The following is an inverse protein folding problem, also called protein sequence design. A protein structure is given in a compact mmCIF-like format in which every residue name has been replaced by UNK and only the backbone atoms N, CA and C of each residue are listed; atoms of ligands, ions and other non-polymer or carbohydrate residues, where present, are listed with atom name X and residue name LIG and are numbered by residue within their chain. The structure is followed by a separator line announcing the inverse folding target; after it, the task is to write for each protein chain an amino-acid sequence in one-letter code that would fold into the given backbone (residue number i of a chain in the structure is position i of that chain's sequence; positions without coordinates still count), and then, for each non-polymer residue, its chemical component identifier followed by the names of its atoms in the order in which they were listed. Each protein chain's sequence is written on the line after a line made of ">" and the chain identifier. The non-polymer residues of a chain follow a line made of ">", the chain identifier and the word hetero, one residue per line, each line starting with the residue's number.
data_IF_603790537498
#
_entry.id   IF_603790537498
#
_cell.length_a   1.000
_cell.length_b   1.000
_cell.length_c   1.000
_cell.angle_alpha   90.00
_cell.angle_beta   90.00
_cell.angle_gamma   90.00
#
_symmetry.space_group_name_H-M   'P 1'
#
loop_
_entity.id
_entity.type
_entity.pdbx_description
1 polymer ?
#
# COMPACT_ATOMS: atom_id res chain seq x y z
N UNK A 1 -25.61 25.54 -3.84
CA UNK A 1 -25.63 24.97 -2.68
C UNK A 1 -24.86 25.32 -1.31
N UNK A 2 -23.49 25.98 -1.51
CA UNK A 2 -23.13 26.91 -0.46
C UNK A 2 -23.82 28.04 0.15
N UNK A 3 -24.50 28.63 -0.92
CA UNK A 3 -25.05 30.25 -0.79
C UNK A 3 -26.17 29.73 0.77
N UNK A 4 -26.52 28.74 0.56
CA UNK A 4 -28.21 28.25 1.47
C UNK A 4 -27.48 28.25 3.04
N UNK A 5 -26.30 27.47 3.18
CA UNK A 5 -25.70 27.48 4.72
C UNK A 5 -25.10 28.76 5.14
N UNK A 6 -24.49 29.77 4.30
CA UNK A 6 -24.31 30.62 4.50
C UNK A 6 -24.99 31.84 5.67
N UNK A 7 -26.49 31.14 5.72
CA UNK A 7 -27.07 32.28 6.44
C UNK A 7 -27.05 31.22 8.00
N UNK A 8 -27.11 30.24 8.27
CA UNK A 8 -27.13 29.64 9.18
C UNK A 8 -26.08 29.54 10.41
N UNK A 9 -26.31 30.22 11.35
CA UNK A 9 -25.67 30.95 12.35
C UNK A 9 -24.30 29.27 12.95
N UNK A 10 -25.28 28.40 13.51
CA UNK A 10 -24.88 27.39 14.16
C UNK A 10 -24.38 26.38 12.84
N UNK A 11 -24.62 26.33 12.08
CA UNK A 11 -23.74 25.24 10.97
C UNK A 11 -23.09 26.14 10.51
N UNK A 12 -22.78 27.15 10.56
CA UNK A 12 -21.45 27.97 10.15
C UNK A 12 -20.39 27.94 11.46
N UNK A 13 -20.95 27.80 12.99
CA UNK A 13 -20.17 27.82 13.88
C UNK A 13 -19.15 26.80 13.76
N UNK A 14 -20.34 25.30 13.72
CA UNK A 14 -20.00 24.03 13.03
C UNK A 14 -18.67 23.65 12.65
N UNK A 15 -19.16 24.37 11.27
CA UNK A 15 -18.16 23.89 10.11
C UNK A 15 -16.38 24.37 10.19
N UNK A 16 -16.59 25.71 10.68
CA UNK A 16 -15.61 26.25 11.54
C UNK A 16 -14.43 25.55 12.80
N UNK A 17 -15.57 24.69 13.48
CA UNK A 17 -14.82 24.03 14.58
C UNK A 17 -14.42 22.65 13.73
N UNK A 18 -14.75 22.35 12.87
CA UNK A 18 -14.49 21.08 11.77
C UNK A 18 -13.81 21.63 11.23
N UNK A 19 -13.42 22.89 10.57
CA UNK A 19 -12.41 23.22 9.61
C UNK A 19 -11.06 23.72 10.19
N UNK A 20 -10.72 23.81 11.98
CA UNK A 20 -9.48 24.05 12.95
C UNK A 20 -8.71 22.95 12.00
N UNK A 21 -8.90 21.49 12.26
CA UNK A 21 -8.25 20.58 11.98
C UNK A 21 -8.18 20.23 10.44
N UNK A 22 -9.17 20.39 8.87
CA UNK A 22 -9.05 19.97 8.38
C UNK A 22 -9.66 21.00 7.21
N UNK A 23 -9.58 21.62 6.55
CA UNK A 23 -10.57 22.17 5.24
C UNK A 23 -11.17 21.80 4.28
N UNK A 24 -10.10 20.59 4.14
CA UNK A 24 -11.27 19.56 2.90
C UNK A 24 -12.48 19.01 3.95
N UNK A 25 -11.44 18.48 5.50
CA UNK A 25 -13.49 18.10 6.00
C UNK A 25 -14.39 18.72 6.24
N UNK A 26 -14.29 20.59 6.76
CA UNK A 26 -14.88 21.60 6.38
C UNK A 26 -15.81 21.34 5.56
N UNK A 27 -15.20 21.02 4.04
CA UNK A 27 -15.90 21.18 2.80
C UNK A 27 -16.68 19.84 2.47
N UNK A 28 -16.46 18.79 2.67
CA UNK A 28 -17.14 17.84 3.03
C UNK A 28 -18.17 18.08 4.07
N UNK A 29 -18.17 18.21 4.99
CA UNK A 29 -19.26 18.35 6.05
C UNK A 29 -20.07 19.40 5.45
N UNK A 30 -19.54 20.49 5.04
CA UNK A 30 -20.35 21.37 4.44
C UNK A 30 -21.48 20.93 3.29
N UNK A 31 -20.32 20.19 2.27
CA UNK A 31 -21.38 19.29 1.12
C UNK A 31 -23.25 18.57 1.78
N UNK A 32 -22.23 17.40 2.38
CA UNK A 32 -23.59 16.93 3.26
C UNK A 32 -24.56 17.98 4.41
N UNK A 33 -24.34 18.78 5.03
CA UNK A 33 -25.27 19.98 5.31
C UNK A 33 -26.33 20.77 4.38
N UNK A 34 -25.61 20.90 3.00
CA UNK A 34 -25.89 21.50 2.23
C UNK A 34 -26.99 20.32 1.67
N UNK A 35 -27.09 19.66 1.30
CA UNK A 35 -27.97 18.16 0.97
C UNK A 35 -29.05 17.97 2.26
N UNK A 36 -28.82 18.31 3.34
CA UNK A 36 -29.15 18.24 4.76
C UNK A 36 -30.27 19.07 4.75
N UNK A 37 -30.27 20.59 4.51
CA UNK A 37 -30.38 22.06 4.26
C UNK A 37 -31.85 21.64 3.04
N UNK A 38 -31.52 20.88 1.75
CA UNK A 38 -32.05 20.93 0.70
C UNK A 38 -33.17 20.15 0.98
N UNK A 39 -32.85 18.43 1.38
CA UNK A 39 -34.11 17.65 2.51
C UNK A 39 -34.93 18.13 3.05
N UNK A 40 -34.45 19.23 3.86
CA UNK A 40 -35.16 19.97 5.38
C UNK A 40 -36.53 20.88 4.52
N UNK A 41 -35.81 21.47 3.56
CA UNK A 41 -36.77 22.33 2.56
C UNK A 41 -38.30 21.87 2.42
N UNK A 42 -38.19 20.94 1.73
CA UNK A 42 -39.26 19.69 1.17
C UNK A 42 -40.19 19.75 2.51
N UNK A 43 -39.88 19.89 3.71
CA UNK A 43 -40.04 19.96 5.37
C UNK A 43 -41.10 20.87 5.70
N UNK A 44 -40.78 22.28 5.04
CA UNK A 44 -40.31 23.81 5.61
C UNK A 44 -39.82 23.96 6.67
N UNK A 45 -38.67 23.55 6.62
CA UNK A 45 -37.49 23.22 7.76
C UNK A 45 -36.34 23.67 7.31
N UNK A 46 -35.72 24.10 7.97
CA UNK A 46 -34.06 24.51 8.10
C UNK A 46 -33.01 23.74 9.28
N UNK A 47 -31.84 23.69 9.10
CA UNK A 47 -30.86 22.94 9.69
C UNK A 47 -30.86 23.47 11.59
N UNK A 48 -31.24 24.64 11.42
CA UNK A 48 -31.13 25.35 12.65
C UNK A 48 -32.28 25.24 13.43
N UNK A 49 -33.60 25.15 12.46
CA UNK A 49 -35.37 25.08 12.84
C UNK A 49 -35.37 24.17 13.79
N UNK A 50 -34.84 22.58 12.98
CA UNK A 50 -35.32 21.45 12.99
C UNK A 50 -34.82 21.08 13.96
N UNK A 51 -33.70 22.02 15.21
CA UNK A 51 -32.88 21.26 16.22
C UNK A 51 -33.90 21.58 17.39
N UNK A 52 -34.54 22.38 17.31
CA UNK A 52 -36.23 23.23 18.48
C UNK A 52 -37.42 22.00 18.27
N UNK A 53 -37.40 21.18 17.12
CA UNK A 53 -38.76 20.30 16.86
C UNK A 53 -37.86 18.70 17.64
N UNK A 54 -36.54 18.73 17.38
CA UNK A 54 -35.92 17.60 17.75
C UNK A 54 -35.65 17.47 19.44
N UNK A 55 -35.36 18.55 19.73
CA UNK A 55 -35.30 19.16 21.71
C UNK A 55 -36.76 18.73 22.02
N UNK A 56 -37.14 19.77 21.76
CA UNK A 56 -39.20 19.07 21.75
C UNK A 56 -39.47 17.95 21.98
N UNK A 57 -38.72 17.11 20.86
CA UNK A 57 -39.61 15.64 20.98
C UNK A 57 -40.10 15.45 20.18
N UNK A 58 -40.81 16.64 19.42
CA UNK A 58 -41.51 16.42 18.12
C UNK A 58 -41.21 15.89 16.77
N UNK A 59 -40.29 15.66 16.69
CA UNK A 59 -39.55 14.52 15.86
C UNK A 59 -38.57 13.73 15.83
N UNK A 60 -38.66 12.54 15.45
CA UNK A 60 -38.03 11.23 16.20
C UNK A 60 -36.45 11.63 14.80
N UNK A 61 -35.50 12.09 15.96
CA UNK A 61 -34.27 11.72 15.18
C UNK A 61 -33.68 10.82 14.31
N UNK A 62 -33.86 9.28 14.45
CA UNK A 62 -33.62 8.27 14.08
C UNK A 62 -34.50 8.24 12.72
N UNK A 63 -35.67 8.73 13.01
CA UNK A 63 -37.04 8.37 11.46
C UNK A 63 -36.55 9.50 10.54
N UNK A 64 -36.30 10.75 11.07
CA UNK A 64 -35.69 12.01 10.12
C UNK A 64 -34.33 11.67 9.21
N UNK A 65 -33.51 10.69 10.26
CA UNK A 65 -32.01 10.57 9.81
C UNK A 65 -32.31 9.18 8.56
N UNK A 66 -33.49 8.43 8.88
CA UNK A 66 -33.90 7.54 7.69
C UNK A 66 -34.33 7.74 6.74
N UNK A 67 -35.41 8.86 6.81
CA UNK A 67 -35.78 9.52 5.95
C UNK A 67 -34.57 10.33 4.91
N UNK A 68 -33.86 11.20 5.36
CA UNK A 68 -32.74 11.22 4.89
C UNK A 68 -31.94 11.06 3.91
N UNK A 69 -31.30 9.47 4.61
CA UNK A 69 -31.30 8.46 3.46
C UNK A 69 -32.20 7.80 2.64
N UNK A 70 -33.21 8.38 2.57
CA UNK A 70 -34.80 7.35 1.52
C UNK A 70 -34.39 9.20 0.44
N UNK A 71 -34.00 10.35 0.63
CA UNK A 71 -34.23 11.02 0.05
C UNK A 71 -32.89 10.98 -0.55
N UNK A 72 -31.49 10.78 -0.47
CA UNK A 72 -30.06 10.72 -0.77
C UNK A 72 -30.36 9.48 -2.05
N UNK A 73 -30.64 8.54 -1.58
CA UNK A 73 -30.80 7.34 -2.36
C UNK A 73 -32.21 7.22 -3.59
N UNK A 74 -33.17 7.76 -3.46
CA UNK A 74 -34.08 7.93 -4.87
C UNK A 74 -33.63 9.26 -5.57
N UNK A 75 -33.08 10.49 -4.80
CA UNK A 75 -32.97 11.37 -6.08
C UNK A 75 -31.16 10.80 -6.60
N UNK A 76 -31.05 9.48 -6.73
CA UNK A 76 -29.90 9.38 -6.76
C UNK A 76 -28.29 10.19 -6.74
N UNK A 77 -28.64 11.18 -5.99
CA UNK A 77 -27.91 12.34 -5.72
C UNK A 77 -26.11 12.45 -5.48
N UNK A 78 -26.00 10.67 -4.58
CA UNK A 78 -24.66 10.36 -4.70
C UNK A 78 -24.39 9.21 -4.71
N UNK A 79 -23.25 8.59 -5.00
CA UNK A 79 -22.54 7.46 -4.56
C UNK A 79 -23.05 6.49 -3.05
N UNK A 80 -23.29 5.66 -3.20
CA UNK A 80 -23.33 5.20 -1.55
C UNK A 80 -22.22 5.78 -0.55
N UNK A 81 -20.70 5.36 -0.99
CA UNK A 81 -19.78 6.08 0.03
C UNK A 81 -19.75 7.74 0.05
N UNK A 82 -20.44 8.49 -0.65
CA UNK A 82 -20.90 9.55 -0.55
C UNK A 82 -21.93 9.81 0.71
N UNK A 83 -23.00 8.88 0.18
CA UNK A 83 -23.99 8.97 1.54
C UNK A 83 -24.08 8.87 2.83
N UNK A 84 -22.76 8.09 3.27
CA UNK A 84 -22.27 7.11 4.27
C UNK A 84 -21.60 9.01 4.92
N UNK A 85 -20.85 9.53 4.22
CA UNK A 85 -20.02 10.67 4.49
C UNK A 85 -20.90 11.98 4.74
N UNK A 86 -21.88 11.94 4.22
CA UNK A 86 -22.96 13.01 4.44
C UNK A 86 -24.09 12.42 5.53
N UNK A 87 -24.42 11.15 5.95
CA UNK A 87 -25.08 11.37 7.07
C UNK A 87 -23.61 11.25 8.18
N UNK A 88 -22.42 10.71 7.74
CA UNK A 88 -21.60 11.17 9.09
C UNK A 88 -21.78 12.99 9.51
N UNK A 89 -21.60 13.72 8.11
CA UNK A 89 -21.77 14.88 8.81
C UNK A 89 -23.00 15.98 9.65
N UNK A 90 -24.15 15.35 8.57
CA UNK A 90 -25.34 15.58 9.33
C UNK A 90 -25.07 15.34 11.08
N UNK A 91 -25.28 13.55 11.25
CA UNK A 91 -24.93 13.12 12.90
C UNK A 91 -23.88 13.87 13.56
N UNK A 92 -23.02 14.20 13.21
CA UNK A 92 -21.57 14.76 13.71
C UNK A 92 -22.16 16.39 13.81
N UNK A 93 -23.15 17.12 13.66
CA UNK A 93 -23.55 18.55 13.51
C UNK A 93 -24.84 18.15 14.68
N UNK A 94 -25.62 17.40 14.84
CA UNK A 94 -26.48 17.26 15.63
C UNK A 94 -25.73 16.83 16.78
N UNK A 95 -25.12 15.70 17.24
CA UNK A 95 -23.87 15.75 18.83
C UNK A 95 -23.79 17.23 18.74
N UNK A 96 -23.28 17.79 18.18
CA UNK A 96 -22.66 19.29 18.31
C UNK A 96 -23.74 19.97 18.56
N UNK A 97 -24.95 20.01 18.17
CA UNK A 97 -26.10 20.67 18.92
C UNK A 97 -27.06 19.82 20.26
N UNK A 98 -25.92 19.35 21.02
CA UNK A 98 -26.40 18.36 22.26
C UNK A 98 -27.77 17.28 21.71
N UNK A 99 -27.62 16.86 20.52
CA UNK A 99 -28.60 15.57 20.26
C UNK A 99 -28.11 14.83 19.99
N UNK A 100 -27.84 13.98 21.11
CA UNK A 100 -26.94 12.81 21.39
C UNK A 100 -27.71 11.28 20.36
N UNK A 101 -26.84 10.69 19.15
CA UNK A 101 -27.26 9.47 18.39
C UNK A 101 -26.89 8.45 19.03
N UNK A 102 -27.66 7.25 19.92
CA UNK A 102 -26.17 6.57 20.23
C UNK A 102 -26.22 5.34 18.71
N UNK A 103 -24.78 5.00 18.86
CA UNK A 103 -24.53 4.34 17.23
C UNK A 103 -25.30 2.74 17.73
N UNK A 104 -25.74 2.15 18.55
CA UNK A 104 -26.91 0.58 18.54
C UNK A 104 -27.64 0.97 18.64
N UNK A 105 -28.58 2.05 18.49
CA UNK A 105 -30.15 2.46 17.93
C UNK A 105 -29.99 2.82 16.87
N UNK A 106 -29.15 3.84 16.51
CA UNK A 106 -28.73 3.88 14.83
C UNK A 106 -28.50 3.33 13.97
N UNK A 107 -27.81 2.04 14.24
CA UNK A 107 -27.45 0.94 13.24
C UNK A 107 -29.03 0.00 13.16
N UNK A 108 -29.50 -0.37 14.29
CA UNK A 108 -31.35 -0.88 14.04
C UNK A 108 -31.73 -0.14 13.28
N UNK A 109 -32.64 1.33 13.62
CA UNK A 109 -32.98 2.13 12.96
C UNK A 109 -32.98 3.04 11.64
N UNK A 110 -31.64 2.67 11.34
CA UNK A 110 -31.64 3.21 10.19
C UNK A 110 -31.10 2.65 9.19
N UNK A 111 -31.38 2.31 8.25
CA UNK A 111 -30.77 0.95 7.07
C UNK A 111 -29.97 2.26 6.06
N UNK A 112 -28.88 2.32 6.31
CA UNK A 112 -27.86 2.42 5.17
C UNK A 112 -27.33 1.16 4.02
N UNK A 113 -27.56 2.01 3.21
CA UNK A 113 -26.92 1.59 1.78
C UNK A 113 -25.68 0.67 2.03
N UNK A 114 -25.53 -0.48 1.15
CA UNK A 114 -24.24 -1.28 0.88
C UNK A 114 -23.51 -0.44 -0.04
N UNK A 115 -22.16 -0.60 0.54
CA UNK A 115 -21.05 -0.25 -0.21
C UNK A 115 -20.85 -1.62 -0.78
N UNK A 116 -20.91 -1.71 -2.00
CA UNK A 116 -19.69 -2.76 -2.78
C UNK A 116 -18.31 -2.44 -2.97
N UNK A 117 -17.16 -2.70 -2.74
CA UNK A 117 -16.09 -2.07 -3.49
C UNK A 117 -16.00 -2.42 -4.39
N UNK A 118 -15.45 -1.78 -5.48
CA UNK A 118 -15.01 -2.83 -6.59
C UNK A 118 -13.36 -2.91 -6.28
N UNK A 119 -12.75 -4.15 -6.80
CA UNK A 119 -11.22 -4.64 -6.87
C UNK A 119 -10.44 -3.84 -7.36
N UNK A 120 -9.50 -3.46 -7.03
CA UNK A 120 -8.27 -2.83 -7.36
C UNK A 120 -7.83 -3.23 -8.11
N UNK A 121 -7.49 -2.77 -9.55
CA UNK A 121 -6.35 -3.01 -10.94
C UNK A 121 -5.34 -2.80 -9.98
N UNK A 122 -4.44 -3.93 -10.05
CA UNK A 122 -2.87 -4.11 -10.10
C UNK A 122 -2.38 -3.32 -10.73
N UNK A 123 -1.22 -2.73 -10.63
CA UNK A 123 -0.49 -1.65 -11.51
C UNK A 123 1.13 -2.38 -11.48
N UNK A 124 1.56 -2.61 -12.56
CA UNK A 124 3.18 -3.66 -12.70
C UNK A 124 3.87 -2.63 -13.04
N UNK A 125 5.10 -2.63 -12.61
CA UNK A 125 6.60 -2.18 -13.06
C UNK A 125 6.30 -2.35 -14.81
N UNK A 126 5.79 -3.45 -15.55
CA UNK A 126 5.55 -3.01 -16.59
C UNK A 126 5.16 -2.17 -17.46
N UNK A 127 3.57 -1.76 -16.83
CA UNK A 127 2.59 -1.00 -16.82
C UNK A 127 3.09 0.35 -16.60
N UNK A 128 3.75 0.37 -15.27
CA UNK A 128 4.59 1.88 -15.59
C UNK A 128 5.51 2.57 -16.52
N UNK A 129 6.67 1.43 -17.03
CA UNK A 129 7.20 1.59 -18.13
C UNK A 129 6.42 1.56 -19.53
N UNK A 130 5.25 1.12 -19.62
CA UNK A 130 4.53 1.33 -20.66
C UNK A 130 3.88 2.92 -20.85
N UNK A 131 3.69 2.85 -19.80
CA UNK A 131 3.20 4.91 -19.80
C UNK A 131 4.51 5.67 -19.60
N UNK A 132 5.55 5.49 -19.23
CA UNK A 132 6.67 6.79 -19.19
C UNK A 132 6.68 6.78 -20.70
N UNK A 133 6.78 5.53 -21.24
CA UNK A 133 7.14 5.67 -22.45
C UNK A 133 6.74 7.08 -23.48
N UNK A 134 5.38 6.56 -22.96
CA UNK A 134 4.80 7.97 -23.88
C UNK A 134 4.78 9.12 -23.16
N UNK A 135 5.63 9.59 -21.91
CA UNK A 135 5.51 10.18 -21.20
C UNK A 135 6.67 11.46 -21.28
N UNK A 136 6.40 12.51 -22.20
CA UNK A 136 7.23 13.68 -22.97
C UNK A 136 7.61 14.63 -21.73
N UNK A 137 6.76 13.97 -20.95
CA UNK A 137 6.99 15.70 -19.40
C UNK A 137 7.70 15.23 -18.43
N UNK A 138 8.78 15.78 -18.47
CA UNK A 138 9.77 15.38 -17.73
C UNK A 138 9.60 15.71 -16.30
N UNK A 139 8.82 16.68 -15.55
CA UNK A 139 8.71 17.01 -14.61
C UNK A 139 7.66 15.76 -13.87
N UNK A 140 6.68 15.54 -15.08
CA UNK A 140 5.70 14.28 -14.59
C UNK A 140 6.34 13.01 -14.67
N UNK A 141 7.05 12.69 -15.57
CA UNK A 141 7.96 11.24 -15.31
C UNK A 141 8.78 11.82 -14.07
N UNK A 142 9.32 12.74 -13.29
CA UNK A 142 9.95 12.57 -12.20
C UNK A 142 8.98 12.60 -10.79
N UNK A 143 7.71 13.12 -11.14
CA UNK A 143 6.81 12.74 -10.13
C UNK A 143 6.17 11.43 -10.13
N UNK A 144 6.22 10.73 -11.49
CA UNK A 144 5.60 9.56 -11.23
C UNK A 144 6.74 8.52 -10.71
N UNK A 145 7.89 8.12 -11.07
CA UNK A 145 9.25 7.43 -10.79
C UNK A 145 9.36 7.80 -9.13
N UNK A 146 9.18 9.32 -8.34
CA UNK A 146 9.28 8.98 -7.07
C UNK A 146 8.05 8.51 -6.56
N UNK A 147 6.58 8.76 -6.86
CA UNK A 147 5.28 7.98 -6.19
C UNK A 147 5.81 6.79 -6.41
N UNK A 148 6.13 5.53 -7.52
CA UNK A 148 6.47 4.06 -7.55
C UNK A 148 7.43 4.05 -6.84
N UNK A 149 8.84 4.77 -6.62
CA UNK A 149 9.62 4.05 -5.38
C UNK A 149 10.01 4.42 -4.12
N UNK A 150 9.46 5.23 -3.75
CA UNK A 150 9.25 6.36 -2.18
C UNK A 150 7.84 5.60 -1.53
N UNK A 151 6.76 5.05 -2.36
CA UNK A 151 5.52 5.24 -1.84
C UNK A 151 4.40 6.32 -1.29
N UNK A 152 5.02 7.06 -1.74
CA UNK A 152 4.62 8.77 -1.07
C UNK A 152 3.37 9.07 -1.51
N UNK A 153 2.19 9.59 -0.36
CA UNK A 153 0.95 9.73 -1.55
C UNK A 153 1.20 10.79 -2.63
N UNK A 154 0.49 11.26 -3.42
CA UNK A 154 0.23 12.12 -4.37
C UNK A 154 0.58 13.59 -3.39
N UNK A 155 -0.17 13.86 -3.06
CA UNK A 155 -0.07 15.08 -2.58
C UNK A 155 0.90 15.64 -1.07
N UNK A 156 1.55 14.48 -1.00
CA UNK A 156 2.74 14.54 -0.33
C UNK A 156 4.01 14.98 -0.93
N UNK A 157 4.05 13.95 -1.95
CA UNK A 157 5.00 14.20 -3.32
C UNK A 157 5.24 16.13 -3.86
N UNK A 158 4.04 16.50 -4.30
CA UNK A 158 3.02 17.83 -4.72
C UNK A 158 3.83 19.32 -3.71
N UNK A 159 4.15 18.63 -2.34
CA UNK A 159 4.38 19.29 -1.11
C UNK A 159 5.72 19.21 -0.77
N UNK A 160 6.24 18.50 -1.48
CA UNK A 160 7.52 18.40 -0.94
C UNK A 160 9.21 19.62 -1.60
N UNK A 161 9.59 20.38 -0.58
CA UNK A 161 10.63 21.07 -0.65
C UNK A 161 12.14 20.94 -1.01
N UNK A 162 12.53 21.74 -1.62
CA UNK A 162 14.01 21.44 -1.68
C UNK A 162 14.44 20.91 -0.38
N UNK A 163 14.55 21.28 0.53
CA UNK A 163 15.12 21.28 2.21
C UNK A 163 14.76 20.19 2.42
N UNK A 164 13.58 19.17 2.04
CA UNK A 164 13.15 18.26 2.71
C UNK A 164 14.12 16.54 1.98
N UNK A 165 14.88 17.08 0.79
CA UNK A 165 15.46 15.76 0.19
C UNK A 165 17.00 15.95 0.48
N UNK A 166 17.77 15.39 0.96
CA UNK A 166 19.13 14.82 1.44
C UNK A 166 19.58 14.02 0.05
N UNK A 167 20.36 14.86 -1.18
CA UNK A 167 20.85 13.94 -2.42
C UNK A 167 22.08 13.55 -1.63
N UNK A 168 22.82 13.77 -0.63
CA UNK A 168 24.24 13.91 0.29
C UNK A 168 24.51 11.79 0.46
N UNK A 169 22.72 11.11 -0.09
CA UNK A 169 22.94 9.75 1.17
C UNK A 169 22.13 9.13 -0.22
N UNK A 170 23.14 7.86 -0.21
CA UNK A 170 21.98 6.56 -1.07
C UNK A 170 21.34 5.77 -0.51
N UNK A 171 20.39 4.96 -0.66
CA UNK A 171 19.18 5.79 -1.49
C UNK A 171 19.03 7.32 -1.09
N UNK A 172 18.61 8.17 -1.58
CA UNK A 172 18.28 9.24 -1.26
C UNK A 172 17.10 9.17 -0.27
N UNK A 173 17.74 10.49 0.59
CA UNK A 173 16.35 9.96 1.92
C UNK A 173 15.77 11.40 1.66
N UNK A 174 14.84 11.22 1.93
CA UNK A 174 13.60 12.77 2.08
C UNK A 174 12.32 12.45 3.05
N UNK A 175 12.48 14.03 3.68
CA UNK A 175 11.67 14.00 5.06
C UNK A 175 10.05 14.52 4.62
N UNK A 176 9.60 13.92 4.99
CA UNK A 176 7.67 13.83 5.36
C UNK A 176 7.37 14.75 6.21
N UNK A 177 7.44 15.91 5.97
CA UNK A 177 6.86 16.54 6.91
C UNK A 177 5.44 16.48 7.57
N UNK A 178 5.44 16.66 8.92
CA UNK A 178 4.46 15.96 9.95
C UNK A 178 2.86 16.56 9.29
N UNK A 179 3.12 18.40 9.04
CA UNK A 179 1.86 19.38 8.53
C UNK A 179 1.17 18.59 7.62
N UNK A 180 2.13 18.28 6.60
CA UNK A 180 1.40 17.33 4.85
C UNK A 180 0.81 16.17 4.95
N UNK A 181 1.20 15.04 6.11
CA UNK A 181 0.48 13.72 6.24
C UNK A 181 -0.99 13.97 6.58
N UNK A 182 -1.48 13.30 6.21
CA UNK A 182 -2.61 12.43 6.75
C UNK A 182 -3.14 12.28 7.89
N UNK A 183 -2.00 11.93 8.62
CA UNK A 183 -1.77 11.01 9.41
C UNK A 183 -1.44 11.64 11.11
N UNK A 184 -0.59 13.23 10.34
CA UNK A 184 -0.03 14.16 11.38
C UNK A 184 1.16 13.65 11.95
N UNK A 185 1.99 12.81 11.44
CA UNK A 185 3.16 11.73 11.35
C UNK A 185 4.33 12.25 10.55
N UNK A 186 5.77 12.69 10.71
CA UNK A 186 6.80 13.04 10.27
C UNK A 186 7.48 11.69 10.07
N UNK A 187 7.93 11.53 8.52
CA UNK A 187 8.75 10.32 8.39
C UNK A 187 10.09 10.61 7.73
N UNK A 188 10.46 9.58 7.49
CA UNK A 188 11.88 9.21 6.41
C UNK A 188 11.12 8.37 5.52
N UNK A 189 11.53 8.69 4.16
CA UNK A 189 11.51 7.52 3.06
C UNK A 189 12.99 7.94 2.27
N UNK A 190 12.82 6.94 1.53
CA UNK A 190 14.16 7.25 0.48
C UNK A 190 13.31 6.58 -1.01
N UNK A 191 14.27 6.93 -1.98
CA UNK A 191 13.27 6.68 -3.39
C UNK A 191 14.39 6.03 -3.98
N UNK A 192 14.65 5.69 -4.93
CA UNK A 192 15.43 4.68 -5.95
C UNK A 192 16.65 5.87 -6.46
N UNK A 193 17.78 5.33 -6.93
CA UNK A 193 18.72 6.34 -7.38
C UNK A 193 18.13 6.67 -8.79
N UNK A 194 17.29 6.38 -9.92
CA UNK A 194 16.59 6.29 -11.42
C UNK A 194 16.04 7.88 -10.49
N UNK A 195 14.82 7.35 -9.64
CA UNK A 195 13.98 8.93 -8.90
C UNK A 195 15.01 10.05 -8.73
N UNK A 196 16.26 9.26 -8.21
CA UNK A 196 16.99 10.51 -7.74
C UNK A 196 18.09 11.51 -8.82
N UNK A 197 18.22 10.59 -9.99
CA UNK A 197 18.68 11.01 -11.26
C UNK A 197 17.81 12.25 -11.63
N UNK A 198 16.43 11.92 -11.64
CA UNK A 198 15.34 12.82 -12.36
C UNK A 198 15.11 13.89 -11.90
N UNK A 199 15.31 14.24 -10.23
CA UNK A 199 14.70 15.01 -9.13
C UNK A 199 15.98 15.78 -9.31
N UNK A 200 17.52 15.44 -9.65
CA UNK A 200 18.78 16.09 -9.69
C UNK A 200 18.55 17.16 -11.48
N UNK A 201 18.00 16.05 -12.23
CA UNK A 201 18.01 16.95 -13.65
C UNK A 201 16.69 17.86 -13.35
N UNK A 202 15.35 17.83 -12.95
CA UNK A 202 14.50 18.50 -12.61
C UNK A 202 15.16 20.05 -11.74
N UNK A 203 15.98 19.70 -10.75
CA UNK A 203 16.58 20.93 -10.31
C UNK A 203 16.96 21.67 -11.06
N UNK A 204 18.70 20.81 -11.60
CA UNK A 204 19.34 21.43 -12.74
C UNK A 204 18.64 22.47 -13.66
N UNK A 205 17.46 22.59 -14.01
CA UNK A 205 16.70 22.84 -15.39
C UNK A 205 16.55 24.57 -14.82
N UNK A 206 15.93 24.15 -13.61
CA UNK A 206 15.50 25.26 -12.44
C UNK A 206 16.33 26.64 -11.99
N UNK A 207 17.80 26.96 -12.82
CA UNK A 207 19.32 27.47 -12.63
C UNK A 207 19.24 28.92 -11.93
N UNK A 208 17.51 29.49 -11.52
CA UNK A 208 17.93 31.07 -10.71
C UNK A 208 16.93 30.84 -9.69
N UNK A 209 16.22 29.99 -9.05
CA UNK A 209 15.73 30.03 -7.87
C UNK A 209 15.21 28.69 -6.95
N UNK A 210 16.46 28.16 -6.50
CA UNK A 210 16.69 27.05 -5.58
C UNK A 210 16.24 27.61 -3.94
N UNK A 211 15.81 28.52 -3.98
CA UNK A 211 15.53 28.81 -1.87
C UNK A 211 15.29 27.23 -1.43
N UNK A 212 16.12 26.88 0.03
CA UNK A 212 15.32 25.39 0.50
C UNK A 212 14.13 25.66 0.50
N UNK A 213 13.04 26.76 0.71
CA UNK A 213 12.04 26.53 0.90
C UNK A 213 10.70 26.00 -0.50
N UNK A 214 11.54 26.30 -1.34
CA UNK A 214 11.06 26.05 -2.85
C UNK A 214 10.34 24.91 -2.84
N UNK A 215 8.98 24.92 -3.62
CA UNK A 215 8.44 23.46 -3.96
C UNK A 215 9.35 22.97 -5.01
N UNK A 216 9.40 21.50 -5.21
CA UNK A 216 10.20 20.73 -6.49
C UNK A 216 9.79 20.89 -7.66
N UNK A 217 8.43 20.59 -7.53
CA UNK A 217 7.56 20.32 -8.69
C UNK A 217 6.71 21.92 -8.57
N UNK A 218 7.61 23.09 -8.41
CA UNK A 218 6.69 24.26 -8.94
C UNK A 218 7.23 23.97 -10.55
N UNK A 219 7.11 24.85 -11.39
CA UNK A 219 6.90 25.16 -12.73
C UNK A 219 8.01 27.06 -12.58
N UNK A 220 7.30 27.55 -11.83
CA UNK A 220 7.66 28.96 -11.39
C UNK A 220 7.27 29.99 -10.53
N UNK A 221 7.88 30.62 -9.85
CA UNK A 221 7.78 31.75 -8.55
C UNK A 221 6.09 31.86 -8.26
N UNK A 222 4.41 31.40 -9.38
CA UNK A 222 3.41 31.59 -9.05
C UNK A 222 2.78 30.08 -8.41
N UNK A 223 3.36 29.03 -8.42
CA UNK A 223 2.75 27.72 -8.06
C UNK A 223 3.27 27.32 -6.87
N UNK A 224 3.13 28.36 -5.17
CA UNK A 224 3.44 28.23 -3.87
C UNK A 224 2.89 26.95 -3.26
N UNK A 225 1.42 26.92 -4.11
CA UNK A 225 0.36 26.15 -3.16
C UNK A 225 0.29 24.44 -4.06
N UNK A 226 0.62 23.59 -3.02
CA UNK A 226 0.67 22.42 -3.38
C UNK A 226 -0.56 21.36 -4.64
N UNK A 227 -1.62 21.99 -3.73
CA UNK A 227 -2.53 21.32 -4.58
C UNK A 227 -2.64 21.88 -5.78
N UNK A 228 -2.28 23.28 -6.61
CA UNK A 228 -2.21 23.24 -7.72
C UNK A 228 -1.38 22.63 -8.14
N UNK A 229 -0.10 22.17 -7.50
CA UNK A 229 0.77 21.32 -8.56
C UNK A 229 -0.10 20.14 -8.62
N UNK A 230 -0.61 19.65 -7.22
CA UNK A 230 -1.04 18.21 -7.87
C UNK A 230 -1.87 17.81 -8.37
N UNK A 231 -2.80 19.26 -8.66
CA UNK A 231 -4.10 18.97 -9.87
C UNK A 231 -3.30 19.23 -11.11
N UNK A 232 -2.27 20.01 -11.58
CA UNK A 232 -1.70 19.94 -12.67
C UNK A 232 -0.68 18.74 -13.11
N UNK A 233 -0.44 17.62 -12.11
CA UNK A 233 0.14 16.89 -11.85
C UNK A 233 -0.61 15.30 -12.31
N UNK A 234 -2.28 15.68 -11.51
CA UNK A 234 -3.27 14.75 -12.21
C UNK A 234 -3.84 14.83 -13.51
N UNK A 235 -3.96 16.04 -14.06
CA UNK A 235 -4.42 16.73 -15.04
C UNK A 235 -3.77 15.70 -16.21
N UNK A 236 -2.30 16.10 -16.17
CA UNK A 236 -1.14 15.68 -16.88
C UNK A 236 -0.86 14.27 -16.93
N UNK A 237 -1.22 13.54 -15.75
CA UNK A 237 -1.42 12.16 -15.56
C UNK A 237 -2.67 11.51 -16.52
N UNK A 238 -3.83 12.21 -16.12
CA UNK A 238 -5.07 11.70 -17.23
C UNK A 238 -4.84 11.83 -18.98
N UNK A 239 -4.32 12.88 -19.56
CA UNK A 239 -3.79 12.72 -20.28
C UNK A 239 -3.05 11.88 -21.00
N UNK A 240 -1.69 11.46 -20.02
CA UNK A 240 -1.10 10.60 -20.16
C UNK A 240 -1.61 9.13 -20.58
N UNK A 241 -2.48 8.76 -19.30
CA UNK A 241 -3.51 7.34 -19.36
C UNK A 241 -4.15 7.20 -20.81
N UNK A 242 -4.63 8.77 -21.41
CA UNK A 242 -5.56 8.27 -22.40
C UNK A 242 -4.73 8.18 -23.91
N UNK A 243 -3.32 8.78 -24.00
CA UNK A 243 -2.44 8.82 -24.86
C UNK A 243 -1.67 7.60 -24.81
N UNK A 244 -1.46 6.49 -23.28
CA UNK A 244 -0.42 5.15 -23.58
C UNK A 244 -2.32 4.21 -23.55
N UNK A 245 -3.70 4.42 -23.72
CA UNK A 245 -4.78 3.53 -23.84
C UNK A 245 -4.90 2.89 -22.29
N UNK A 246 -4.49 3.71 -20.85
CA UNK A 246 -4.53 3.16 -20.42
C UNK A 246 -6.07 4.00 -18.62
N UNK A 247 -7.24 4.68 -20.01
CA UNK A 247 -7.52 5.23 -19.07
C UNK A 247 -9.35 4.96 -19.08
N UNK A 248 -9.10 3.64 -18.87
CA UNK A 248 -10.24 2.85 -18.19
C UNK A 248 -10.82 3.42 -16.96
N UNK A 249 -12.42 3.37 -16.91
CA UNK A 249 -12.77 3.45 -15.82
C UNK A 249 -13.55 2.35 -15.07
N UNK A 250 -13.54 2.51 -13.83
CA UNK A 250 -14.24 1.60 -12.93
C UNK A 250 -15.66 1.77 -12.79
N UNK A 251 -16.17 0.69 -13.10
CA UNK A 251 -17.87 0.17 -13.29
C UNK A 251 -18.37 1.18 -12.51
N UNK A 252 -19.89 1.80 -13.31
CA UNK A 252 -20.61 2.92 -12.56
C UNK A 252 -19.86 3.64 -11.93
N UNK A 253 -18.64 4.67 -12.26
CA UNK A 253 -17.86 5.36 -11.11
C UNK A 253 -16.97 5.68 -12.50
N UNK A 254 -17.09 7.49 -11.94
CA UNK A 254 -16.00 8.30 -12.46
C UNK A 254 -14.47 8.43 -12.59
N UNK A 255 -14.36 7.37 -11.84
CA UNK A 255 -12.84 7.29 -11.38
C UNK A 255 -11.96 6.02 -12.61
N UNK A 256 -10.95 6.58 -12.75
CA UNK A 256 -10.06 5.65 -13.65
C UNK A 256 -9.82 4.39 -12.65
N UNK A 257 -9.14 2.63 -13.13
CA UNK A 257 -8.78 2.15 -12.59
C UNK A 257 -7.27 2.41 -12.04
N UNK A 258 -6.56 2.97 -12.96
CA UNK A 258 -5.29 3.30 -12.50
C UNK A 258 -5.40 4.95 -12.10
N UNK A 259 -4.86 5.24 -10.95
CA UNK A 259 -4.76 6.55 -10.26
C UNK A 259 -3.29 6.99 -10.01
N UNK A 260 -2.86 7.87 -9.70
CA UNK A 260 -1.40 8.85 -8.64
C UNK A 260 -1.37 7.48 -7.49
N UNK A 261 -2.41 6.98 -7.01
CA UNK A 261 -2.76 6.16 -6.19
C UNK A 261 -2.13 5.00 -5.93
N UNK A 262 -2.41 4.39 -7.68
CA UNK A 262 -2.20 3.01 -8.18
C UNK A 262 -0.69 2.78 -7.59
N UNK A 263 0.28 3.98 -7.91
CA UNK A 263 2.05 4.31 -7.62
C UNK A 263 2.16 3.64 -6.49
N UNK A 264 1.69 3.90 -5.16
CA UNK A 264 1.91 3.83 -3.89
C UNK A 264 1.16 2.82 -3.66
N UNK A 265 0.43 1.92 -3.89
CA UNK A 265 -0.08 0.46 -4.20
C UNK A 265 1.11 -0.48 -4.34
N UNK A 266 1.01 -0.15 -5.65
CA UNK A 266 2.58 -0.57 -6.40
C UNK A 266 3.91 -0.93 -5.57
N UNK A 267 4.16 0.45 -4.66
CA UNK A 267 5.31 0.34 -4.30
C UNK A 267 5.14 -0.50 -2.41
N UNK A 268 3.66 -0.15 -1.93
CA UNK A 268 3.53 -1.27 -0.63
C UNK A 268 3.52 -2.67 -1.39
N UNK A 269 3.16 -2.72 -2.36
CA UNK A 269 3.01 -4.55 -2.75
C UNK A 269 4.62 -5.20 -2.77
N UNK A 270 5.20 -4.17 -3.16
CA UNK A 270 6.73 -4.81 -3.61
C UNK A 270 7.06 -4.72 -2.63
N UNK A 271 7.31 -3.70 -1.56
CA UNK A 271 8.07 -3.49 -0.09
C UNK A 271 7.31 -4.58 0.66
N UNK A 272 6.52 -4.79 0.86
CA UNK A 272 5.81 -6.03 1.87
C UNK A 272 6.45 -7.51 1.44
N UNK A 273 6.46 -8.06 0.14
CA UNK A 273 6.71 -8.84 -0.28
C UNK A 273 8.31 -9.06 -0.06
N UNK A 274 8.73 -8.35 -0.69
CA UNK A 274 10.65 -8.43 -0.04
C UNK A 274 11.06 -8.16 1.51
N UNK A 275 10.23 -7.74 2.31
CA UNK A 275 10.40 -7.02 3.58
C UNK A 275 9.32 -8.01 4.60
N UNK A 276 8.71 -6.98 5.60
CA UNK A 276 7.82 -7.33 6.37
C UNK A 276 6.78 -6.63 5.98
N UNK A 277 5.39 -6.76 6.72
CA UNK A 277 4.04 -5.60 6.68
C UNK A 277 4.46 -4.71 7.81
N UNK A 278 5.53 -4.71 8.96
CA UNK A 278 5.49 -3.70 9.45
C UNK A 278 6.25 -2.67 9.48
N UNK A 279 7.36 -3.22 8.56
CA UNK A 279 8.65 -1.93 7.80
C UNK A 279 7.69 -1.63 6.58
N UNK A 280 6.69 -2.23 5.48
CA UNK A 280 5.58 -1.62 4.92
C UNK A 280 4.73 -0.78 5.15
N UNK A 281 4.34 -0.96 6.66
CA UNK A 281 3.24 -0.18 6.58
C UNK A 281 4.28 1.18 7.28
N UNK A 282 5.17 1.02 8.17
CA UNK A 282 5.67 2.24 8.71
C UNK A 282 6.54 2.81 8.01
N UNK A 283 7.01 2.27 6.41
CA UNK A 283 7.56 2.95 5.86
C UNK A 283 6.70 4.16 4.87
N UNK A 284 5.45 3.12 4.29
CA UNK A 284 4.48 4.41 4.01
C UNK A 284 3.85 5.09 5.59
N UNK A 285 3.90 4.99 6.54
CA UNK A 285 3.27 5.96 7.43
C UNK A 285 1.61 5.76 7.44
N UNK A 286 1.69 4.44 8.08
CA UNK A 286 0.01 3.79 7.68
C UNK A 286 0.00 3.73 9.79
N UNK A 287 -1.29 3.94 10.02
CA UNK A 287 -1.02 4.05 11.60
C UNK A 287 -0.96 2.88 12.44
N UNK A 288 -1.01 1.69 12.10
CA UNK A 288 -0.44 1.06 12.59
C UNK A 288 0.65 -0.20 13.09
N UNK A 289 1.58 0.97 12.63
CA UNK A 289 3.45 0.33 12.96
C UNK A 289 4.05 1.55 13.90
N UNK A 290 4.03 1.56 15.03
CA UNK A 290 3.75 2.79 15.38
C UNK A 290 5.05 2.06 16.86
N UNK A 291 5.10 0.85 16.98
CA UNK A 291 6.59 -0.14 17.08
C UNK A 291 7.58 -0.23 16.50
N UNK A 292 7.96 -0.09 15.09
CA UNK A 292 8.58 -0.02 14.53
C UNK A 292 9.94 0.64 14.40
N UNK A 293 10.64 0.54 15.95
CA UNK A 293 11.45 1.54 15.73
C UNK A 293 12.89 1.14 15.59
N UNK A 294 13.86 1.05 14.43
CA UNK A 294 14.49 0.71 14.28
C UNK A 294 15.90 1.87 14.04
N UNK A 295 17.02 1.89 14.01
CA UNK A 295 17.74 2.81 13.42
C UNK A 295 17.80 3.67 12.15
N UNK A 296 18.12 4.62 11.58
CA UNK A 296 17.93 5.44 10.47
C UNK A 296 19.04 4.28 9.06
N UNK A 297 20.13 4.08 9.61
CA UNK A 297 21.47 3.49 9.05
C UNK A 297 20.16 2.49 8.95
N UNK A 298 20.26 1.33 9.75
CA UNK A 298 19.21 0.05 9.25
C UNK A 298 18.03 0.11 8.03
N UNK A 299 16.92 0.94 8.67
CA UNK A 299 16.38 1.01 7.75
C UNK A 299 16.49 1.92 6.17
N UNK A 300 17.87 2.46 6.05
CA UNK A 300 17.94 3.02 4.76
C UNK A 300 18.94 1.57 4.08
N UNK A 301 19.44 0.77 5.03
CA UNK A 301 20.08 -0.65 3.92
C UNK A 301 18.97 -1.39 4.16
N UNK A 302 17.51 -1.66 5.07
CA UNK A 302 16.70 -2.50 4.29
C UNK A 302 16.09 -1.89 2.74
N UNK A 303 15.93 -0.75 2.86
CA UNK A 303 15.35 0.25 1.45
C UNK A 303 16.44 -0.41 0.30
N UNK A 304 17.70 -0.09 0.33
CA UNK A 304 18.61 -0.38 -0.39
C UNK A 304 18.54 -1.95 -0.54
N UNK A 305 19.17 -2.69 0.04
CA UNK A 305 19.20 -4.27 -0.38
C UNK A 305 17.96 -4.94 -0.70
N UNK A 306 16.78 -4.20 -0.30
CA UNK A 306 15.70 -5.60 -0.05
C UNK A 306 14.63 -4.51 -1.04
N UNK A 307 14.47 -3.29 -1.07
CA UNK A 307 13.30 -2.64 -1.91
C UNK A 307 13.60 -1.96 -2.91
N UNK A 308 14.84 -0.96 -3.21
CA UNK A 308 15.16 -0.42 -4.14
C UNK A 308 15.90 -1.01 -5.58
N UNK A 309 15.91 -2.71 -5.94
CA UNK A 309 16.14 -3.24 -7.17
C UNK A 309 14.76 -3.43 -7.36
N UNK A 310 13.95 -4.09 -6.64
CA UNK A 310 12.94 -4.11 -6.99
C UNK A 310 11.54 -2.65 -7.65
N UNK A 311 11.86 -1.80 -7.22
CA UNK A 311 11.40 -0.16 -7.46
C UNK A 311 11.91 0.33 -8.65
N UNK A 312 12.87 0.09 -9.27
CA UNK A 312 13.91 0.76 -10.71
C UNK A 312 12.88 0.54 -11.71
N UNK A 313 12.37 1.44 -12.36
CA UNK A 313 11.64 1.14 -13.74
C UNK A 313 12.29 1.12 -14.80
N UNK A 314 13.34 1.15 -14.74
CA UNK A 314 14.31 1.56 -15.90
C UNK A 314 15.42 0.18 -16.20
N UNK A 315 15.47 0.05 -15.03
CA UNK A 315 16.97 -1.20 -14.58
C UNK A 315 15.78 -2.31 -15.25
N UNK A 316 16.44 -3.02 -16.29
CA UNK A 316 16.03 -4.36 -16.85
C UNK A 316 15.83 -5.09 -15.47
N UNK A 317 15.09 -5.50 -14.88
CA UNK A 317 14.89 -6.18 -13.32
C UNK A 317 15.77 -7.18 -14.23
N UNK A 318 16.27 -7.37 -13.34
CA UNK A 318 17.39 -8.40 -12.83
C UNK A 318 16.55 -9.71 -12.77
N UNK A 319 15.97 -10.34 -13.72
CA UNK A 319 14.85 -11.23 -13.73
C UNK A 319 14.49 -11.79 -12.67
N UNK A 320 13.41 -11.22 -12.33
CA UNK A 320 12.58 -12.40 -11.02
C UNK A 320 12.64 -14.01 -11.29
N UNK A 321 12.60 -14.37 -12.89
CA UNK A 321 13.40 -15.62 -13.76
C UNK A 321 14.61 -15.65 -12.88
N UNK A 322 15.64 -14.89 -13.18
CA UNK A 322 17.38 -15.45 -13.04
C UNK A 322 16.99 -15.52 -11.00
N UNK A 323 17.17 -14.39 -10.65
CA UNK A 323 16.57 -14.73 -8.99
C UNK A 323 15.85 -16.44 -8.07
N UNK A 324 15.01 -16.24 -8.93
CA UNK A 324 13.96 -17.74 -8.91
C UNK A 324 14.83 -18.99 -9.49
N UNK A 325 15.75 -18.71 -11.06
CA UNK A 325 16.49 -20.25 -11.62
C UNK A 325 17.55 -19.77 -10.51
N UNK A 326 18.82 -19.09 -9.70
CA UNK A 326 19.46 -19.33 -9.09
C UNK A 326 19.21 -20.21 -7.76
N UNK A 327 17.83 -19.66 -7.19
CA UNK A 327 17.71 -20.50 -5.55
C UNK A 327 17.20 -21.83 -6.54
N UNK A 328 16.35 -22.33 -7.49
CA UNK A 328 15.97 -23.73 -7.98
C UNK A 328 17.47 -24.05 -8.07
N UNK A 329 18.27 -23.58 -9.40
CA UNK A 329 19.91 -24.01 -8.50
C UNK A 329 21.10 -24.43 -8.08
N UNK A 330 20.51 -23.42 -6.99
CA UNK A 330 21.20 -23.83 -5.68
C UNK A 330 20.60 -24.83 -5.27
N UNK A 331 19.40 -25.25 -5.02
CA UNK A 331 18.48 -25.83 -4.52
C UNK A 331 19.07 -27.35 -5.08
N UNK A 332 19.33 -27.57 -6.46
CA UNK A 332 19.53 -28.69 -7.23
C UNK A 332 21.44 -29.09 -6.93
N UNK A 333 21.76 -27.97 -7.08
CA UNK A 333 23.39 -27.83 -6.75
C UNK A 333 23.45 -28.99 -4.88
N UNK A 334 22.76 -28.45 -4.09
CA UNK A 334 22.64 -28.83 -2.54
C UNK A 334 22.16 -30.35 -2.42
N UNK A 335 21.26 -30.72 -3.79
CA UNK A 335 20.51 -32.19 -3.85
C UNK A 335 22.03 -33.17 -4.79
N UNK A 336 22.70 -32.55 -5.64
CA UNK A 336 23.43 -33.34 -6.00
C UNK A 336 25.00 -33.52 -5.06
N UNK A 337 25.08 -32.57 -4.73
CA UNK A 337 25.90 -32.78 -2.86
C UNK A 337 25.44 -33.57 -2.18
N UNK A 338 24.76 -34.24 -1.85
CA UNK A 338 23.88 -34.49 -0.98
C UNK A 338 24.47 -35.95 -1.54
N UNK A 339 23.36 -36.32 -2.71
CA UNK A 339 23.76 -37.71 -3.92
C UNK A 339 25.45 -38.18 -4.13
N UNK A 340 26.22 -37.22 -4.31
CA UNK A 340 27.65 -37.47 -4.76
C UNK A 340 28.09 -38.02 -3.14
N UNK A 341 28.07 -37.03 -2.29
CA UNK A 341 28.23 -37.69 -0.65
C UNK A 341 27.84 -39.24 -0.43
N UNK A 342 26.87 -39.55 -0.62
CA UNK A 342 25.98 -41.09 -0.82
C UNK A 342 27.04 -41.88 -1.54
N UNK A 343 27.27 -41.50 -2.46
CA UNK A 343 27.54 -42.23 -3.49
C UNK A 343 29.25 -42.40 -3.13
N UNK A 344 29.94 -41.56 -2.59
CA UNK A 344 31.23 -42.16 -2.16
C UNK A 344 31.68 -42.78 -0.58
N UNK A 345 29.82 -42.59 -0.03
CA UNK A 345 30.32 -43.49 0.66
C UNK A 345 30.29 -45.24 0.16
N UNK A 346 28.89 -45.42 -0.78
CA UNK A 346 29.37 -46.90 -1.12
C UNK A 346 30.21 -47.02 -2.09
N UNK A 347 30.94 -46.01 -2.90
CA UNK A 347 32.55 -46.63 -3.17
C UNK A 347 32.96 -47.13 -2.16
N UNK A 348 33.26 -46.51 -1.03
CA UNK A 348 33.77 -46.73 0.08
C UNK A 348 33.68 -48.13 1.10
N UNK A 349 32.46 -48.15 0.60
CA UNK A 349 32.26 -49.65 1.08
C UNK A 349 32.71 -50.56 0.15
N UNK A 350 32.21 -50.32 -1.13
CA UNK A 350 32.42 -51.50 -2.07
C UNK A 350 34.40 -51.41 -2.42
N UNK A 351 34.65 -50.44 -2.03
CA UNK A 351 36.08 -50.58 -1.80
C UNK A 351 36.80 -51.57 -0.83
N UNK A 352 36.43 -51.34 0.40
CA UNK A 352 36.45 -52.49 1.84
C UNK A 352 36.17 -53.48 1.49
N UNK A 353 34.89 -53.85 0.65
CA UNK A 353 34.23 -55.33 0.25
C UNK A 353 35.50 -56.12 -0.75
N UNK A 354 35.69 -55.14 -1.73
CA UNK A 354 36.71 -55.79 -2.41
C UNK A 354 38.07 -55.91 -1.84
N UNK A 355 38.37 -54.86 -1.12
CA UNK A 355 40.12 -55.18 -0.46
C UNK A 355 39.49 -56.99 0.24
N UNK A 356 38.37 -56.84 0.97
CA UNK A 356 38.44 -58.39 2.14
C UNK A 356 37.87 -59.69 1.00
N UNK A 357 37.86 -59.36 -0.28
CA UNK A 357 37.53 -60.71 -0.81
C UNK A 357 38.68 -60.72 -1.55
N UNK A 358 39.71 -60.01 -1.55
CA UNK A 358 40.89 -59.94 -2.42
C UNK A 358 41.82 -60.57 -1.33
N UNK A 359 41.68 -60.32 -0.24
CA UNK A 359 42.90 -60.87 1.12
C UNK A 359 42.36 -62.36 1.02
N UNK A 360 40.97 -62.78 0.97
CA UNK A 360 40.41 -64.11 1.15
C UNK A 360 40.95 -64.84 0.03
N UNK A 361 40.92 -64.41 -1.51
CA UNK A 361 41.56 -65.07 -2.43
C UNK A 361 43.38 -65.25 -2.05
N UNK A 362 43.80 -64.48 -1.64
CA UNK A 362 45.08 -64.90 -1.07
C UNK A 362 45.49 -65.67 -0.18
N UNK A 363 44.43 -66.33 0.97
CA UNK A 363 44.52 -66.83 1.61
C UNK A 363 43.56 -68.46 1.41
N UNK A 364 44.11 -69.36 0.29
CA UNK A 364 43.12 -70.65 0.26
C UNK A 364 43.34 -71.87 0.98
N UNK A 365 43.31 -71.52 2.07
CA UNK A 365 43.28 -72.52 3.41
C UNK A 365 42.60 -72.09 4.05
N UNK A 366 42.12 -70.82 4.17
CA UNK A 366 41.25 -70.75 5.37
C UNK A 366 39.40 -70.52 4.57
N UNK A 367 39.80 -70.78 3.04
CA UNK A 367 38.41 -70.50 2.80
C UNK A 367 38.01 -71.78 2.24
N UNK A 368 39.03 -72.83 2.04
CA UNK A 368 38.41 -74.35 1.97
C UNK A 368 37.76 -74.83 3.43
N UNK A 369 38.60 -74.10 4.69
CA UNK A 369 38.20 -74.29 6.02
C UNK A 369 36.53 -74.20 6.02
N UNK A 370 36.29 -73.04 5.99
CA UNK A 370 35.36 -72.65 5.72
C UNK A 370 34.03 -73.11 5.06
N UNK A 371 34.55 -73.40 3.99
CA UNK A 371 33.34 -74.76 3.07
C UNK A 371 33.68 -76.03 3.13
N UNK A 372 34.04 -76.30 4.01
CA UNK A 372 34.13 -77.64 4.97
C UNK A 372 33.08 -77.88 6.55
N UNK A 373 33.07 -76.54 6.58
CA UNK A 373 32.51 -76.22 7.84
C UNK A 373 30.92 -75.73 7.68
N UNK A 374 29.96 -77.00 6.72
CA UNK A 374 28.66 -76.44 7.23
C UNK A 374 27.93 -76.09 8.20
N UNK A 375 27.15 -75.22 8.37
CA UNK A 375 26.55 -74.23 9.60
C UNK A 375 26.44 -75.01 10.49
N UNK A 376 26.80 -75.62 11.69
CA UNK A 376 26.63 -75.84 12.86
C UNK A 376 25.13 -75.75 13.29
N UNK A 377 24.32 -76.88 13.52
CA UNK A 377 22.87 -77.33 13.58
C UNK A 377 22.68 -76.12 14.76
N UNK A 378 22.05 -75.56 15.00
CA UNK A 378 21.56 -74.75 16.24
C UNK A 378 20.26 -75.58 16.13
N UNK A 379 19.81 -76.40 17.53
CA UNK A 379 19.01 -76.54 17.50
C UNK A 379 17.39 -76.14 18.35
N UNK A 380 18.02 -74.15 18.45
CA UNK A 380 16.90 -73.61 19.59
C UNK A 380 16.13 -73.04 18.42
N UNK A 381 16.57 -72.86 17.02
CA UNK A 381 15.20 -71.88 16.40
C UNK A 381 13.83 -72.63 16.08
N UNK A 382 13.86 -73.56 16.59
CA UNK A 382 12.46 -74.51 16.01
C UNK A 382 11.41 -74.33 16.97
N UNK A 383 11.55 -74.07 18.28
CA UNK A 383 10.90 -73.60 19.29
C UNK A 383 10.15 -72.57 19.75
N UNK A 384 10.43 -71.08 19.03
CA UNK A 384 9.80 -69.73 18.95
C UNK A 384 8.48 -69.85 17.96
N UNK A 385 8.42 -70.49 16.83
CA UNK A 385 7.25 -70.86 15.89
C UNK A 385 6.03 -71.68 16.08
N UNK A 386 5.91 -72.38 17.26
CA UNK A 386 5.01 -73.05 18.04
C UNK A 386 4.15 -72.04 19.30
N UNK A 387 4.29 -70.84 19.68
CA UNK A 387 3.69 -69.89 20.42
C UNK A 387 3.76 -68.64 19.72
N UNK A 388 2.88 -68.34 18.89
CA UNK A 388 1.56 -67.09 18.51
C UNK A 388 0.89 -67.69 17.51
#
# INVERSE_FOLDING_TARGET
>A
MQQILINDARVTTFLESIGRNSRNSKRTYGTGLAHFAEFLKSKNQKPDTIISSLVKGKVNVYELLDQFVSYLTKQNIAAVTSINLYMAAVRSYLEFQDIDIVPSKFRRRVKMPKSYADPEEPLTLSDIRDLLEFCNNARLTCYLLLLASSGLRPMEAASLRIKDVDFSTSPTRINIRKEITKTKRGRVVYCSDEATIHLQKLLKFRKNEMQPDSLIFSIQKRSKVPDTIYYKMLHQFEKLQKIADKDQRKENSKRHKITLHSFRRTAFSIINENTNSEFANWFLGHNHSVYWTHKEQERREIYRSKCMPFLTIYQETRDNTIETTLKEKDKAIQQLKRADAEKNVQIAELMQFKKQMQAMLREPEKLIGMLQEGPAHDPDLQKQKQRK
#
